data_IF_198623645853
#
_entry.id   IF_198623645853
#
_cell.length_a   1.000
_cell.length_b   1.000
_cell.length_c   1.000
_cell.angle_alpha   90.00
_cell.angle_beta   90.00
_cell.angle_gamma   90.00
#
_symmetry.space_group_name_H-M   'P 1'
#
loop_
_entity.id
_entity.type
_entity.pdbx_description
1 polymer ?
#
# COMPACT_ATOMS: atom_id res chain seq x y z
N UNK A 1 -11.76 -27.13 -16.26
CA UNK A 1 -12.50 -25.90 -15.09
C UNK A 1 -12.92 -25.11 -15.90
N UNK A 2 -14.51 -24.63 -15.88
CA UNK A 2 -15.19 -24.01 -16.59
C UNK A 2 -15.01 -22.22 -16.58
N UNK A 3 -14.78 -21.94 -17.75
CA UNK A 3 -14.49 -20.44 -17.09
C UNK A 3 -15.90 -19.43 -16.52
N UNK A 4 -16.90 -20.22 -16.76
CA UNK A 4 -18.45 -19.46 -16.42
C UNK A 4 -18.27 -19.69 -14.78
N UNK A 5 -18.04 -20.72 -14.31
CA UNK A 5 -17.80 -21.17 -12.89
C UNK A 5 -16.83 -20.29 -12.34
N UNK A 6 -15.94 -20.30 -12.97
CA UNK A 6 -14.54 -19.50 -12.36
C UNK A 6 -15.43 -17.98 -12.23
N UNK A 7 -15.69 -17.58 -13.18
CA UNK A 7 -16.38 -15.94 -12.79
C UNK A 7 -17.21 -15.97 -11.78
N UNK A 8 -18.61 -16.74 -12.01
CA UNK A 8 -19.35 -17.14 -10.83
C UNK A 8 -18.93 -17.29 -9.22
N UNK A 9 -17.53 -17.91 -9.49
CA UNK A 9 -17.12 -18.07 -7.70
C UNK A 9 -16.08 -16.53 -7.50
N UNK A 10 -15.58 -16.13 -8.08
CA UNK A 10 -15.28 -14.82 -7.48
C UNK A 10 -15.83 -13.18 -7.95
N UNK A 11 -16.82 -13.37 -8.52
CA UNK A 11 -17.98 -12.36 -8.61
C UNK A 11 -18.80 -12.75 -7.11
N UNK A 12 -19.14 -14.09 -6.35
CA UNK A 12 -19.45 -14.14 -5.13
C UNK A 12 -18.77 -14.02 -3.96
N UNK A 13 -17.26 -14.11 -4.49
CA UNK A 13 -16.02 -13.71 -3.55
C UNK A 13 -16.01 -12.00 -3.28
N UNK A 14 -16.49 -11.28 -4.65
CA UNK A 14 -16.00 -10.00 -4.57
C UNK A 14 -17.51 -9.46 -3.78
N UNK A 15 -18.64 -10.01 -4.15
CA UNK A 15 -19.73 -9.82 -3.73
C UNK A 15 -20.02 -10.12 -1.80
N UNK A 16 -18.95 -10.21 -1.63
CA UNK A 16 -18.75 -10.80 0.24
C UNK A 16 -18.37 -9.59 0.61
N UNK A 17 -18.81 -8.98 2.04
CA UNK A 17 -18.34 -7.85 2.58
C UNK A 17 -16.70 -8.47 2.97
N UNK A 18 -16.28 -9.43 3.38
CA UNK A 18 -15.53 -9.87 3.50
C UNK A 18 -13.78 -9.58 2.37
N UNK A 19 -14.24 -9.99 0.82
CA UNK A 19 -13.28 -8.36 0.11
C UNK A 19 -12.81 -8.01 0.47
N UNK A 20 -13.35 -6.85 1.47
CA UNK A 20 -13.07 -5.22 2.27
C UNK A 20 -11.60 -5.28 3.03
N UNK A 21 -11.58 -6.44 3.91
CA UNK A 21 -11.17 -6.84 4.39
C UNK A 21 -9.93 -7.79 4.12
N UNK A 22 -9.33 -7.85 3.05
CA UNK A 22 -8.23 -8.89 2.87
C UNK A 22 -7.47 -8.37 3.33
N UNK A 23 -6.30 -8.77 3.56
CA UNK A 23 -4.45 -8.85 4.28
C UNK A 23 -3.92 -8.68 2.66
N UNK A 24 -2.89 -7.95 2.33
CA UNK A 24 -2.02 -7.86 1.22
C UNK A 24 -1.73 -8.93 0.25
N UNK A 25 -1.54 -10.05 0.82
CA UNK A 25 -0.85 -11.48 -0.27
C UNK A 25 -2.34 -11.84 -0.54
N UNK A 26 -3.28 -11.75 0.05
CA UNK A 26 -4.91 -12.16 0.02
C UNK A 26 -5.30 -11.36 -1.32
N UNK A 27 -5.15 -9.86 -1.15
CA UNK A 27 -5.31 -8.77 -2.61
C UNK A 27 -4.67 -9.29 -3.20
N UNK A 28 -3.79 -9.39 -3.42
CA UNK A 28 -2.21 -9.88 -4.54
C UNK A 28 -2.63 -10.88 -5.24
N UNK A 29 -2.98 -11.92 -4.54
CA UNK A 29 -3.68 -13.59 -4.77
C UNK A 29 -5.11 -13.17 -5.85
N UNK A 30 -5.88 -12.62 -4.90
CA UNK A 30 -7.14 -12.50 -5.86
C UNK A 30 -7.02 -11.66 -7.07
N UNK A 31 -5.93 -10.50 -7.11
CA UNK A 31 -5.43 -9.66 -8.14
C UNK A 31 -4.90 -10.41 -9.24
N UNK A 32 -4.40 -11.39 -9.12
CA UNK A 32 -3.41 -12.51 -9.66
C UNK A 32 -4.77 -13.41 -10.56
N UNK A 33 -5.41 -13.95 -9.71
CA UNK A 33 -6.41 -14.49 -10.71
C UNK A 33 -7.31 -14.30 -11.25
N UNK A 34 -8.08 -12.74 -11.03
CA UNK A 34 -8.91 -12.12 -12.02
C UNK A 34 -8.36 -11.43 -13.21
N UNK A 35 -6.74 -11.06 -13.09
CA UNK A 35 -6.12 -10.99 -14.43
C UNK A 35 -5.46 -11.88 -14.72
N UNK A 36 -5.13 -12.79 -14.73
CA UNK A 36 -5.66 -14.40 -15.20
C UNK A 36 -6.67 -14.79 -16.30
N UNK A 37 -7.48 -14.36 -15.56
CA UNK A 37 -8.80 -15.02 -15.86
C UNK A 37 -9.00 -13.74 -17.19
N UNK A 38 -9.05 -12.32 -17.21
CA UNK A 38 -8.78 -11.22 -18.02
C UNK A 38 -7.89 -11.92 -19.04
N UNK A 39 -6.93 -12.52 -19.12
CA UNK A 39 -5.92 -12.89 -20.13
C UNK A 39 -6.39 -13.78 -20.85
N UNK A 40 -7.56 -14.77 -20.35
CA UNK A 40 -7.44 -16.37 -20.79
C UNK A 40 -9.04 -15.87 -21.82
N UNK A 41 -9.84 -14.89 -21.07
CA UNK A 41 -10.77 -14.25 -22.14
C UNK A 41 -10.71 -13.42 -23.23
N UNK A 42 -9.47 -12.86 -23.14
CA UNK A 42 -9.25 -11.83 -23.90
C UNK A 42 -8.56 -12.96 -25.21
N UNK A 43 -8.28 -13.35 -25.18
CA UNK A 43 -7.88 -14.93 -25.94
C UNK A 43 -9.31 -15.27 -27.00
N UNK A 44 -10.35 -14.63 -26.66
CA UNK A 44 -11.70 -14.98 -27.55
C UNK A 44 -12.90 -13.68 -27.51
N UNK A 45 -12.34 -12.49 -27.48
CA UNK A 45 -12.68 -11.79 -27.99
C UNK A 45 -13.60 -11.70 -29.26
N UNK A 46 -13.06 -12.55 -30.45
CA UNK A 46 -13.72 -12.56 -31.81
C UNK A 46 -14.76 -13.14 -31.68
N UNK A 47 -15.78 -13.76 -30.47
CA UNK A 47 -16.21 -14.75 -30.51
C UNK A 47 -17.66 -13.88 -29.24
N UNK A 48 -18.59 -13.46 -30.10
CA UNK A 48 -19.89 -12.85 -30.31
C UNK A 48 -20.40 -13.26 -28.43
N UNK A 49 -20.42 -14.82 -28.82
CA UNK A 49 -21.03 -15.61 -27.14
C UNK A 49 -20.16 -15.18 -26.13
N UNK A 50 -19.24 -15.38 -26.21
CA UNK A 50 -18.41 -14.88 -25.12
C UNK A 50 -18.77 -12.59 -24.28
N UNK A 51 -18.54 -11.74 -25.16
CA UNK A 51 -18.98 -10.33 -24.82
C UNK A 51 -19.26 -10.38 -23.40
N UNK A 52 -20.75 -10.72 -23.21
CA UNK A 52 -20.84 -10.62 -21.65
C UNK A 52 -20.38 -11.52 -20.50
N UNK A 53 -19.68 -12.07 -21.08
CA UNK A 53 -18.50 -12.79 -19.84
C UNK A 53 -17.25 -11.89 -19.72
N UNK A 54 -17.02 -11.16 -21.14
CA UNK A 54 -15.72 -10.52 -21.30
C UNK A 54 -15.61 -9.41 -20.07
N UNK A 55 -17.42 -8.45 -20.30
CA UNK A 55 -18.04 -7.05 -19.80
C UNK A 55 -17.68 -7.58 -18.40
N UNK A 56 -17.98 -8.73 -18.03
CA UNK A 56 -18.39 -9.24 -16.19
C UNK A 56 -16.70 -9.14 -15.60
N UNK A 57 -15.88 -9.97 -16.47
CA UNK A 57 -14.14 -9.78 -15.86
C UNK A 57 -13.84 -8.74 -16.38
N UNK A 58 -14.09 -7.85 -16.76
CA UNK A 58 -13.46 -6.27 -16.83
C UNK A 58 -13.80 -5.77 -15.59
N UNK A 59 -15.13 -5.57 -15.62
CA UNK A 59 -15.73 -5.25 -14.00
C UNK A 59 -15.28 -5.55 -13.05
N UNK A 60 -15.51 -7.00 -12.94
CA UNK A 60 -14.08 -7.38 -11.61
C UNK A 60 -12.77 -7.08 -11.39
N UNK A 61 -12.18 -6.77 -12.84
CA UNK A 61 -10.56 -6.11 -12.51
C UNK A 61 -10.88 -5.11 -11.89
N UNK A 62 -11.67 -3.77 -12.28
CA UNK A 62 -12.16 -2.28 -12.03
C UNK A 62 -12.54 -2.76 -10.32
N UNK A 63 -13.23 -3.74 -9.85
CA UNK A 63 -13.93 -3.75 -7.90
C UNK A 63 -12.47 -4.22 -7.72
N UNK A 64 -11.70 -5.28 -8.33
CA UNK A 64 -10.63 -5.73 -7.39
C UNK A 64 -9.43 -4.42 -7.42
N UNK A 65 -9.54 -4.06 -8.19
CA UNK A 65 -8.04 -2.39 -8.27
C UNK A 65 -8.65 -1.51 -7.43
N UNK A 66 -10.05 -1.56 -6.79
CA UNK A 66 -10.58 -0.64 -5.97
C UNK A 66 -10.43 -1.08 -4.80
N UNK A 67 -9.97 -2.28 -4.08
CA UNK A 67 -10.17 -2.82 -2.92
C UNK A 67 -8.67 -2.59 -2.50
N UNK A 68 -7.74 -2.00 -3.52
CA UNK A 68 -5.85 -2.01 -3.15
C UNK A 68 -5.73 -1.04 -2.13
N UNK A 69 -5.09 -2.09 -0.98
CA UNK A 69 -5.44 -1.63 0.44
C UNK A 69 -4.13 -0.02 0.22
N UNK A 70 -3.14 -0.37 -0.58
CA UNK A 70 -2.36 1.11 -0.40
C UNK A 70 -3.13 2.25 -1.31
N UNK A 71 -4.59 1.83 -1.50
CA UNK A 71 -5.02 3.28 -2.15
C UNK A 71 -6.07 3.93 -0.57
N UNK A 72 -6.39 3.00 -0.12
CA UNK A 72 -7.14 2.95 1.60
C UNK A 72 -5.73 3.61 2.18
N UNK A 73 -4.70 3.83 2.04
CA UNK A 73 -3.89 4.41 3.17
C UNK A 73 -3.46 5.92 2.83
N UNK A 74 -4.51 6.31 1.96
CA UNK A 74 -4.35 8.07 2.35
C UNK A 74 -4.67 8.89 3.30
N UNK A 75 -4.07 8.55 4.43
CA UNK A 75 -4.36 9.12 5.83
C UNK A 75 -4.62 10.88 5.55
N UNK A 76 -5.63 11.09 6.12
CA UNK A 76 -5.37 12.33 6.36
C UNK A 76 -4.83 12.97 7.60
N UNK A 77 -3.45 13.62 7.47
CA UNK A 77 -2.45 13.75 8.32
C UNK A 77 -3.49 15.38 8.55
N UNK A 78 -4.22 15.45 9.52
CA UNK A 78 -4.61 17.05 9.82
C UNK A 78 -3.37 17.89 9.90
N UNK A 79 -3.65 19.33 9.39
CA UNK A 79 -2.75 20.29 9.03
C UNK A 79 -2.61 20.45 10.60
N UNK A 80 -1.13 20.42 11.06
CA UNK A 80 -0.28 20.82 12.60
C UNK A 80 -0.25 22.30 12.36
N UNK A 81 -2.08 22.58 13.37
CA UNK A 81 -1.26 24.45 13.27
C UNK A 81 -0.50 24.51 14.47
N UNK A 82 0.34 24.92 14.38
CA UNK A 82 1.44 25.87 14.92
C UNK A 82 2.82 25.04 15.31
N UNK A 83 3.39 24.98 14.40
CA UNK A 83 5.09 25.61 14.87
C UNK A 83 5.26 26.61 14.31
N UNK A 84 5.03 27.79 15.15
CA UNK A 84 5.68 29.21 15.50
C UNK A 84 7.36 28.63 15.61
N UNK A 85 8.05 29.13 14.59
CA UNK A 85 9.45 28.96 14.27
C UNK A 85 10.07 30.29 15.54
N UNK A 86 9.88 29.86 16.22
CA UNK A 86 10.72 30.21 17.56
C UNK A 86 11.96 30.49 17.00
N UNK A 87 12.59 31.71 16.69
CA UNK A 87 14.24 32.18 15.99
C UNK A 87 14.84 32.22 17.11
N UNK A 88 15.54 30.85 17.39
CA UNK A 88 16.67 31.00 18.50
C UNK A 88 17.74 31.80 17.45
N UNK A 89 17.77 32.81 17.97
CA UNK A 89 19.31 33.45 17.18
C UNK A 89 20.58 32.50 18.19
N UNK A 90 21.44 32.26 17.95
CA UNK A 90 23.06 32.01 18.45
C UNK A 90 23.49 33.69 19.01
N UNK A 91 23.21 33.68 20.09
CA UNK A 91 23.90 34.40 21.11
C UNK A 91 24.95 33.90 21.83
N UNK A 92 26.23 34.20 21.33
CA UNK A 92 27.59 34.69 21.71
C UNK A 92 27.72 35.23 23.23
N UNK A 93 27.60 34.39 24.06
CA UNK A 93 28.51 35.22 25.49
C UNK A 93 28.84 33.84 26.41
N UNK A 94 30.08 33.05 26.37
CA UNK A 94 31.30 33.45 27.50
C UNK A 94 30.53 32.97 28.74
N UNK A 95 30.85 31.58 29.08
CA UNK A 95 30.83 31.05 30.52
C UNK A 95 32.17 30.07 30.71
N UNK A 96 33.21 30.52 30.76
CA UNK A 96 34.14 29.76 31.40
C UNK A 96 33.94 28.56 32.59
N UNK A 97 34.32 27.11 31.92
CA UNK A 97 34.09 26.06 33.21
C UNK A 97 35.24 25.28 33.27
N UNK A 98 36.22 25.76 34.06
CA UNK A 98 37.38 25.33 34.19
C UNK A 98 37.10 23.68 34.38
N UNK A 99 37.93 22.84 33.53
CA UNK A 99 38.36 21.25 33.27
C UNK A 99 39.59 21.12 34.14
N UNK A 100 38.83 20.81 35.82
CA UNK A 100 40.03 20.22 36.78
C UNK A 100 40.93 19.44 35.88
N UNK A 101 42.63 19.41 36.25
CA UNK A 101 43.43 18.80 35.89
C UNK A 101 43.42 17.61 36.21
N UNK A 102 43.38 16.38 35.76
CA UNK A 102 43.25 14.94 36.20
C UNK A 102 45.20 14.93 35.68
N UNK A 103 45.87 14.17 36.58
CA UNK A 103 47.27 13.96 36.57
C UNK A 103 47.62 12.72 36.24
N UNK A 104 48.55 12.98 35.13
CA UNK A 104 49.51 11.44 35.06
C UNK A 104 49.11 10.40 34.94
N UNK A 105 49.22 9.77 33.61
CA UNK A 105 49.86 8.31 33.47
C UNK A 105 51.40 8.89 32.78
N UNK A 106 52.26 7.59 33.32
CA UNK A 106 53.54 7.27 33.26
C UNK A 106 53.71 6.08 32.83
N UNK A 107 54.50 6.15 31.78
CA UNK A 107 55.35 5.63 31.95
C UNK A 107 55.54 4.09 30.36
N UNK A 108 56.45 4.75 29.29
CA UNK A 108 56.68 3.50 28.16
C UNK A 108 58.19 2.88 28.52
N UNK A 109 57.48 1.37 28.42
CA UNK A 109 58.93 0.91 28.02
C UNK A 109 58.33 -0.68 27.42
#
# INVERSE_FOLDING_TARGET
MDIGIRVRVLSSKLDHPSAQRLDAEQFERLRAEVRTLRWVVRERLHRPEWADLIAEVEAMVERVERLDPALALEVEVPPQAGASLGRVAPDRDRGSVELGSADRVTECR
#
